data_IF_148816801330
#
_entry.id   IF_148816801330
#
_cell.length_a   1.000
_cell.length_b   1.000
_cell.length_c   1.000
_cell.angle_alpha   90.00
_cell.angle_beta   90.00
_cell.angle_gamma   90.00
#
_symmetry.space_group_name_H-M   'P 1'
#
loop_
_entity.id
_entity.type
_entity.pdbx_description
1 polymer ?
#
# COMPACT_ATOMS: atom_id res chain seq x y z
N UNK A 1 -13.87 -8.49 5.37
CA UNK A 1 -14.00 -8.12 3.70
C UNK A 1 -12.09 -8.30 3.83
N UNK A 2 -11.86 -7.12 4.57
CA UNK A 2 -9.68 -6.82 4.05
C UNK A 2 -9.50 -8.42 3.40
N UNK A 3 -9.52 -9.62 4.14
CA UNK A 3 -8.68 -10.97 3.67
C UNK A 3 -9.59 -10.91 2.89
N UNK A 4 -10.61 -10.89 2.25
CA UNK A 4 -11.10 -11.24 0.75
C UNK A 4 -10.53 -10.11 -0.17
N UNK A 5 -10.07 -8.73 -0.07
CA UNK A 5 -9.34 -8.12 -0.80
C UNK A 5 -8.03 -8.65 -0.80
N UNK A 6 -7.09 -9.20 0.22
CA UNK A 6 -5.87 -9.90 0.08
C UNK A 6 -5.77 -11.29 -0.56
N UNK A 7 -6.52 -12.01 -0.29
CA UNK A 7 -6.73 -13.25 -1.22
C UNK A 7 -7.25 -12.67 -2.74
N UNK A 8 -7.92 -11.76 -3.48
CA UNK A 8 -8.24 -11.17 -4.93
C UNK A 8 -6.76 -10.38 -5.26
N UNK A 9 -6.52 -9.90 -4.34
CA UNK A 9 -4.63 -9.01 -5.13
C UNK A 9 -3.85 -9.58 -4.74
N UNK A 10 -3.71 -10.96 -4.09
CA UNK A 10 -2.74 -11.98 -4.23
C UNK A 10 -1.92 -12.46 -5.40
N UNK A 11 -1.10 -12.48 -5.59
CA UNK A 11 -0.14 -12.99 -6.82
C UNK A 11 0.15 -13.97 -6.70
N UNK A 12 0.29 -15.28 -5.54
CA UNK A 12 0.17 -16.33 -5.62
C UNK A 12 -0.93 -17.14 -5.67
N UNK A 13 -0.34 -18.96 -5.44
CA UNK A 13 -1.22 -19.58 -5.76
C UNK A 13 -3.03 -19.62 -4.75
N UNK A 14 -3.56 -19.38 -5.63
CA UNK A 14 -5.35 -19.45 -4.90
C UNK A 14 -5.52 -20.10 -3.82
N UNK A 15 -5.31 -21.42 -4.32
CA UNK A 15 -4.97 -22.76 -3.32
C UNK A 15 -4.19 -22.83 -2.20
N UNK A 16 -3.20 -22.19 -2.62
CA UNK A 16 -2.17 -22.25 -1.62
C UNK A 16 -2.70 -21.26 -0.32
N UNK A 17 -3.27 -19.77 -0.74
CA UNK A 17 -3.46 -19.09 -0.04
C UNK A 17 -4.80 -18.90 0.53
N UNK A 18 -5.97 -19.82 -0.13
CA UNK A 18 -7.21 -20.37 1.01
C UNK A 18 -6.67 -21.35 1.71
N UNK A 19 -5.39 -22.26 1.73
CA UNK A 19 -5.34 -23.38 2.23
C UNK A 19 -4.97 -22.61 3.85
N UNK A 20 -3.34 -21.85 3.86
CA UNK A 20 -2.84 -21.43 4.51
C UNK A 20 -4.13 -20.36 5.68
N UNK A 21 -5.41 -19.52 5.24
CA UNK A 21 -6.32 -19.06 6.08
C UNK A 21 -7.14 -19.71 6.56
N UNK A 22 -7.03 -21.10 6.44
CA UNK A 22 -7.23 -22.51 7.44
C UNK A 22 -6.76 -23.16 8.20
N UNK A 23 -5.08 -22.55 7.83
CA UNK A 23 -3.95 -23.27 8.63
C UNK A 23 -3.57 -24.40 8.71
N UNK A 24 -3.73 -24.71 7.25
CA UNK A 24 -3.12 -26.04 6.12
C UNK A 24 -2.38 -25.64 5.13
N UNK A 25 -1.04 -26.20 5.05
CA UNK A 25 -0.25 -25.89 4.02
C UNK A 25 -0.03 -26.45 2.99
N UNK A 26 0.17 -25.78 1.83
CA UNK A 26 -0.14 -26.70 0.63
C UNK A 26 1.18 -26.81 0.27
N UNK A 27 1.40 -28.46 -0.53
CA UNK A 27 2.60 -28.92 -0.22
C UNK A 27 3.43 -29.12 -1.50
N UNK A 28 2.50 -27.80 -2.68
CA UNK A 28 3.65 -28.04 -3.73
C UNK A 28 2.98 -25.95 -3.59
N UNK A 29 4.36 -25.48 -4.72
CA UNK A 29 4.04 -24.49 -4.96
C UNK A 29 3.42 -23.55 -5.29
N UNK A 30 2.72 -24.21 -6.39
CA UNK A 30 1.75 -24.30 -7.27
C UNK A 30 0.60 -25.12 -7.33
N UNK A 31 -0.74 -24.57 -7.71
CA UNK A 31 -1.55 -25.77 -7.99
C UNK A 31 -1.61 -25.74 -10.14
N UNK A 32 -1.16 -25.86 -10.73
CA UNK A 32 -1.22 -25.43 -12.10
C UNK A 32 -2.44 -25.16 -13.00
N UNK A 33 -3.32 -24.62 -12.00
CA UNK A 33 -5.07 -24.14 -12.40
C UNK A 33 -5.60 -23.35 -11.96
N UNK A 34 -5.30 -22.78 -11.46
CA UNK A 34 -5.61 -21.22 -10.92
C UNK A 34 -5.03 -20.14 -11.71
N UNK A 35 -5.97 -19.12 -12.04
CA UNK A 35 -5.51 -17.80 -12.50
C UNK A 35 -4.27 -17.29 -12.64
N UNK A 36 -3.94 -17.22 -11.24
CA UNK A 36 -2.43 -16.77 -10.64
C UNK A 36 -1.54 -17.77 -11.52
N UNK A 37 -1.83 -19.01 -11.18
CA UNK A 37 -0.32 -20.11 -12.03
C UNK A 37 -0.46 -20.51 -12.96
N UNK A 38 -1.79 -20.07 -14.09
CA UNK A 38 -1.93 -20.27 -15.27
C UNK A 38 -1.63 -19.04 -16.20
N UNK A 39 -1.66 -17.89 -15.31
CA UNK A 39 -0.67 -15.96 -16.03
C UNK A 39 -0.29 -15.92 -14.76
N UNK A 40 0.61 -15.69 -14.37
CA UNK A 40 1.73 -15.38 -13.00
C UNK A 40 1.74 -14.18 -13.20
N UNK A 41 1.38 -13.44 -12.52
CA UNK A 41 1.89 -11.90 -12.65
C UNK A 41 3.42 -11.71 -12.82
N UNK A 42 3.49 -10.31 -13.59
CA UNK A 42 4.52 -9.64 -13.57
C UNK A 42 5.16 -9.27 -12.00
N UNK A 43 6.22 -9.53 -12.18
CA UNK A 43 7.03 -9.44 -10.66
C UNK A 43 8.25 -8.21 -10.99
N UNK A 44 8.52 -7.05 -10.43
CA UNK A 44 9.73 -6.32 -11.00
C UNK A 44 10.16 -6.12 -9.36
N UNK A 45 11.32 -5.43 -9.23
CA UNK A 45 12.00 -4.66 -8.03
C UNK A 45 11.50 -4.10 -7.63
N UNK A 46 10.88 -3.77 -6.90
CA UNK A 46 10.47 -2.83 -5.67
C UNK A 46 11.43 -2.12 -5.00
N UNK A 47 12.21 -2.65 -4.55
CA UNK A 47 12.91 -2.51 -3.63
C UNK A 47 13.22 -1.05 -3.33
N UNK A 48 13.39 0.48 -4.37
CA UNK A 48 12.95 1.81 -3.94
C UNK A 48 11.83 2.00 -3.45
N UNK A 49 10.63 1.71 -4.10
CA UNK A 49 9.60 2.19 -3.58
C UNK A 49 9.24 1.56 -2.65
N UNK A 50 9.48 0.27 -2.40
CA UNK A 50 9.03 0.11 -0.59
C UNK A 50 9.61 1.00 0.31
N UNK A 51 11.59 0.70 0.33
CA UNK A 51 12.13 1.72 0.91
C UNK A 51 11.66 3.30 1.19
N UNK A 52 11.20 4.03 0.11
CA UNK A 52 10.14 5.41 0.00
C UNK A 52 9.05 5.03 0.93
N UNK A 53 7.70 4.16 0.77
CA UNK A 53 7.11 3.58 1.70
C UNK A 53 7.30 3.86 3.20
N UNK A 54 7.78 3.04 3.22
CA UNK A 54 8.57 2.46 4.93
C UNK A 54 9.37 3.59 5.69
N UNK A 55 10.04 4.07 4.82
CA UNK A 55 10.31 5.55 5.37
C UNK A 55 9.76 6.30 5.68
N UNK A 56 8.37 6.97 4.63
CA UNK A 56 7.12 7.71 4.91
C UNK A 56 6.84 7.26 6.33
N UNK A 57 6.42 5.71 6.48
CA UNK A 57 5.20 5.21 7.53
C UNK A 57 6.07 5.40 8.97
N UNK A 58 7.33 5.40 8.97
CA UNK A 58 8.89 5.44 10.14
C UNK A 58 8.45 6.78 10.80
N UNK A 59 8.87 8.05 9.65
CA UNK A 59 8.76 9.57 9.77
C UNK A 59 7.75 10.07 10.12
N UNK A 60 6.81 9.78 9.59
CA UNK A 60 5.18 10.18 9.95
C UNK A 60 5.22 9.63 11.38
N UNK A 61 5.66 8.63 12.17
CA UNK A 61 5.65 8.58 13.60
C UNK A 61 6.67 9.13 14.38
N UNK A 62 7.55 8.73 13.80
CA UNK A 62 8.43 9.75 14.66
C UNK A 62 8.01 11.31 15.11
N UNK A 63 7.01 11.94 13.94
CA UNK A 63 7.18 13.24 13.79
C UNK A 63 6.21 13.41 14.56
N UNK A 64 4.80 12.78 14.39
CA UNK A 64 3.71 12.98 15.36
C UNK A 64 3.25 12.04 16.67
N UNK A 65 4.49 11.33 16.83
CA UNK A 65 4.07 9.72 18.22
C UNK A 65 3.03 8.99 17.84
N UNK A 66 1.95 9.25 16.36
CA UNK A 66 0.88 8.52 16.15
C UNK A 66 1.17 7.77 15.16
N UNK A 67 0.74 6.60 14.65
CA UNK A 67 0.51 6.50 13.00
C UNK A 67 -0.73 6.36 12.08
N UNK A 68 -0.41 6.33 10.98
CA UNK A 68 -1.54 6.90 10.21
C UNK A 68 -1.65 6.06 8.51
N UNK A 69 -3.00 6.16 8.59
CA UNK A 69 -3.64 4.59 7.20
C UNK A 69 -2.65 4.93 6.20
N UNK A 70 -2.98 4.14 5.01
CA UNK A 70 -2.26 4.21 3.70
C UNK A 70 -2.32 5.38 3.38
N UNK A 71 -4.14 5.68 3.05
CA UNK A 71 -4.41 6.76 2.38
C UNK A 71 -3.59 7.98 2.85
N UNK A 72 -3.24 8.41 4.13
CA UNK A 72 -2.43 9.35 4.49
C UNK A 72 -1.13 9.43 3.81
N UNK A 73 -0.46 8.24 4.32
CA UNK A 73 0.69 7.90 3.59
C UNK A 73 0.78 8.44 2.10
N UNK A 74 0.29 7.89 1.39
CA UNK A 74 -0.04 7.98 0.21
C UNK A 74 -0.07 9.73 -0.51
N UNK A 75 -0.96 10.53 0.45
CA UNK A 75 -0.86 11.47 0.19
C UNK A 75 0.50 12.35 0.47
N UNK A 76 1.26 12.08 1.64
CA UNK A 76 2.28 12.62 1.86
C UNK A 76 3.23 12.43 1.10
N UNK A 77 3.95 11.12 0.36
CA UNK A 77 4.45 10.93 -0.78
C UNK A 77 4.02 11.18 -2.19
N UNK A 78 3.04 11.46 -2.14
CA UNK A 78 3.00 12.29 -3.65
C UNK A 78 2.83 13.82 -3.28
N UNK A 79 3.21 14.57 -2.24
CA UNK A 79 3.20 15.90 -1.95
C UNK A 79 1.78 16.59 -1.92
N UNK A 80 0.70 16.24 -1.23
CA UNK A 80 -0.51 16.84 -1.37
C UNK A 80 -0.56 17.54 -0.08
N UNK A 81 -1.11 18.51 -0.80
CA UNK A 81 -1.26 20.24 0.07
C UNK A 81 -2.69 20.30 0.63
N UNK A 82 -3.21 19.09 1.45
CA UNK A 82 -3.86 19.09 2.54
C UNK A 82 -3.90 19.66 3.86
N UNK A 83 -5.06 20.02 4.68
CA UNK A 83 -5.06 20.53 5.97
C UNK A 83 -4.62 19.89 6.84
N UNK A 84 -4.86 18.58 7.22
CA UNK A 84 -4.11 17.19 7.63
C UNK A 84 -2.97 17.61 7.90
N UNK A 85 -2.05 17.71 6.66
CA UNK A 85 -0.42 17.60 6.06
C UNK A 85 0.31 18.55 7.08
N UNK A 86 -0.52 19.54 6.52
CA UNK A 86 0.31 20.83 7.20
C UNK A 86 -0.18 20.42 8.60
N UNK A 87 -1.68 20.68 8.98
CA UNK A 87 -1.47 20.49 10.73
C UNK A 87 -0.89 19.80 11.27
N UNK A 88 -0.15 18.49 10.95
CA UNK A 88 0.83 18.11 11.41
C UNK A 88 1.92 17.88 11.23
N UNK A 89 2.15 19.08 10.00
CA UNK A 89 3.43 19.28 9.61
C UNK A 89 4.91 18.18 8.73
N UNK A 90 3.44 17.60 8.05
CA UNK A 90 4.12 16.36 7.55
C UNK A 90 4.31 16.85 6.13
N UNK A 91 4.02 18.15 5.96
CA UNK A 91 4.82 18.90 4.93
C UNK A 91 6.82 19.32 4.78
N UNK A 92 7.26 19.20 5.97
CA UNK A 92 8.49 19.31 6.64
C UNK A 92 9.15 18.17 6.49
N UNK A 93 8.42 16.39 6.18
CA UNK A 93 9.42 15.61 5.94
C UNK A 93 10.12 15.70 4.54
N UNK A 94 10.91 14.64 4.86
CA UNK A 94 11.95 14.12 4.15
C UNK A 94 11.97 13.29 2.92
N UNK A 95 10.20 13.33 3.32
CA UNK A 95 10.02 12.25 2.13
C UNK A 95 8.45 12.65 2.02
N UNK A 96 8.21 14.03 2.09
CA UNK A 96 7.30 14.45 1.62
C UNK A 96 7.83 15.02 0.08
N UNK A 97 6.47 14.38 -0.49
CA UNK A 97 6.85 14.45 -2.20
C UNK A 97 7.28 13.71 -2.83
N UNK A 98 8.42 12.87 -2.39
CA UNK A 98 9.57 12.19 -2.91
C UNK A 98 9.03 11.09 -3.82
N UNK A 99 7.26 10.75 -3.85
CA UNK A 99 6.74 9.70 -4.47
C UNK A 99 5.76 10.13 -5.57
N UNK A 100 5.69 11.54 -5.95
CA UNK A 100 4.94 12.07 -7.17
C UNK A 100 5.35 11.89 -8.68
N UNK A 101 6.28 10.77 -8.93
CA UNK A 101 6.37 9.74 -10.31
C UNK A 101 5.69 9.05 -10.22
N UNK A 102 4.81 8.41 -9.00
CA UNK A 102 3.60 7.49 -9.43
C UNK A 102 2.47 7.82 -9.20
N UNK A 103 1.16 7.25 -9.45
CA UNK A 103 -0.13 7.43 -9.32
C UNK A 103 -0.60 6.98 -7.93
N UNK A 104 -1.52 7.85 -7.41
CA UNK A 104 -2.05 7.61 -5.83
C UNK A 104 -2.37 6.24 -5.95
N UNK A 105 -2.99 5.42 -6.25
CA UNK A 105 -3.64 4.21 -6.96
C UNK A 105 -2.44 3.12 -6.41
N UNK A 106 -1.41 3.19 -7.61
CA UNK A 106 -0.17 2.59 -7.71
C UNK A 106 0.65 2.58 -6.30
N UNK A 107 0.54 4.23 -5.38
CA UNK A 107 0.96 3.83 -3.85
C UNK A 107 -0.30 2.83 -3.09
N UNK A 108 -1.15 3.14 -3.10
CA UNK A 108 -1.77 2.48 -2.77
C UNK A 108 -2.03 1.04 -2.44
N UNK A 109 -1.62 0.59 -3.99
CA UNK A 109 -1.00 -1.05 -4.22
C UNK A 109 -0.06 -1.21 -3.43
N UNK A 110 1.21 -0.58 -3.76
CA UNK A 110 2.27 -0.93 -3.06
C UNK A 110 2.08 -0.98 -1.87
N UNK A 111 1.48 -0.10 -0.66
CA UNK A 111 1.27 -0.09 0.54
C UNK A 111 0.73 -1.42 1.02
N UNK A 112 -0.48 -1.64 -0.08
CA UNK A 112 -1.67 -2.98 0.68
C UNK A 112 -0.11 -4.14 0.45
N UNK A 113 0.57 -3.95 -0.52
CA UNK A 113 1.69 -5.70 -0.87
C UNK A 113 2.77 -5.73 0.28
N UNK A 114 3.03 -4.31 0.55
CA UNK A 114 4.08 -4.16 1.83
C UNK A 114 3.53 -4.82 3.13
N UNK A 115 1.87 -4.72 3.69
CA UNK A 115 1.30 -5.11 4.54
C UNK A 115 1.47 -7.04 4.38
N UNK A 116 0.81 -7.25 3.32
CA UNK A 116 0.87 -8.47 2.65
C UNK A 116 2.23 -9.53 2.92
N UNK A 117 3.16 -8.63 2.61
CA UNK A 117 4.33 -9.25 3.09
C UNK A 117 4.92 -9.47 4.38
N UNK A 118 3.99 -8.62 4.79
CA UNK A 118 4.52 -8.47 6.16
C UNK A 118 5.59 -7.35 6.74
N UNK A 119 6.06 -6.32 6.29
CA UNK A 119 6.95 -5.47 6.30
C UNK A 119 6.00 -4.30 7.11
N UNK A 120 5.26 -3.99 6.68
CA UNK A 120 4.20 -3.64 7.33
C UNK A 120 2.86 -4.25 8.54
N UNK A 121 2.52 -3.69 9.44
CA UNK A 121 1.40 -4.26 9.89
C UNK A 121 0.24 -3.53 9.94
N UNK A 122 -1.14 -3.42 9.67
CA UNK A 122 -2.22 -2.87 9.83
C UNK A 122 -3.28 -3.52 10.94
N UNK A 123 -3.40 -2.30 11.13
CA UNK A 123 -4.36 -2.66 12.89
C UNK A 123 -5.90 -1.96 12.53
N UNK A 124 -6.76 -2.83 12.50
CA UNK A 124 -8.13 -2.78 11.94
C UNK A 124 -9.07 -1.60 13.12
N UNK A 125 -8.47 -2.34 14.43
CA UNK A 125 -9.44 -1.98 15.57
C UNK A 125 -8.91 -0.36 15.97
N UNK A 126 -7.38 0.22 15.27
CA UNK A 126 -7.12 1.69 15.31
C UNK A 126 -7.33 2.28 13.83
N UNK A 127 -8.70 2.34 13.48
CA UNK A 127 -8.54 2.78 12.21
C UNK A 127 -7.04 2.53 10.72
N UNK A 128 -6.85 1.35 10.92
CA UNK A 128 -6.10 0.84 9.79
C UNK A 128 -5.42 1.54 9.62
N UNK A 129 -4.19 1.86 11.00
CA UNK A 129 -3.22 2.51 10.95
C UNK A 129 -2.20 1.34 10.63
N UNK A 130 -1.25 2.04 9.93
CA UNK A 130 0.23 1.32 9.56
C UNK A 130 1.26 1.59 10.69
N UNK A 131 1.92 -0.05 11.28
CA UNK A 131 3.17 0.51 11.77
C UNK A 131 4.09 -0.57 11.02
N UNK A 132 5.25 -0.07 11.01
CA UNK A 132 6.83 -1.24 10.77
C UNK A 132 6.98 -2.56 11.78
N UNK A 133 6.64 -3.46 10.84
CA UNK A 133 7.18 -4.54 11.70
C UNK A 133 8.78 -4.65 11.61
N UNK A 134 9.23 -5.40 12.59
CA UNK A 134 10.64 -5.70 13.04
C UNK A 134 11.04 -6.29 11.17
N UNK A 135 10.81 -6.78 9.77
CA UNK A 135 10.73 -7.18 8.77
C UNK A 135 10.87 -6.19 8.25
N UNK A 136 10.38 -5.24 8.13
CA UNK A 136 10.27 -3.59 7.51
C UNK A 136 11.23 -3.04 7.78
N UNK A 137 11.39 -3.20 9.23
CA UNK A 137 12.38 -2.04 9.85
C UNK A 137 14.39 -2.47 9.72
N UNK A 138 14.19 -4.06 9.28
CA UNK A 138 15.27 -4.79 9.21
C UNK A 138 15.67 -4.43 7.53
N UNK A 139 14.55 -4.25 6.74
CA UNK A 139 14.75 -3.71 5.26
C UNK A 139 15.34 -2.59 5.14
N UNK A 140 14.63 -1.61 5.75
CA UNK A 140 15.08 0.32 5.46
C UNK A 140 16.92 0.04 6.21
N UNK A 141 17.07 -0.83 7.13
CA UNK A 141 19.18 -0.82 7.63
C UNK A 141 19.51 -1.55 6.07
N UNK A 142 19.44 -2.79 6.23
CA UNK A 142 20.05 -3.41 5.23
C UNK A 142 19.34 -3.48 3.47
N UNK A 143 20.07 -3.45 2.79
CA UNK A 143 20.39 -3.46 1.39
C UNK A 143 19.85 -4.60 0.44
N UNK A 144 18.42 -5.15 1.43
CA UNK A 144 17.50 -6.39 0.80
C UNK A 144 16.77 -5.89 -0.38
N UNK A 145 17.05 -6.66 -1.26
CA UNK A 145 15.70 -6.51 -2.95
C UNK A 145 14.38 -7.35 -2.12
N UNK A 146 13.63 -5.95 -2.47
CA UNK A 146 11.81 -6.60 -2.59
C UNK A 146 11.26 -6.81 -4.03
N UNK A 147 10.91 -7.84 -4.18
CA UNK A 147 10.15 -8.38 -5.32
C UNK A 147 8.93 -8.31 -5.07
N UNK A 148 7.77 -7.09 -6.07
CA UNK A 148 7.03 -6.81 -6.22
C UNK A 148 5.87 -6.75 -7.22
N UNK A 149 4.64 -7.68 -7.09
CA UNK A 149 3.59 -8.06 -8.04
C UNK A 149 3.17 -6.59 -8.58
N UNK A 150 3.20 -6.74 -9.91
CA UNK A 150 2.68 -5.54 -10.74
C UNK A 150 0.67 -5.67 -10.44
N UNK A 151 0.29 -4.31 -9.97
CA UNK A 151 -0.89 -4.01 -9.78
C UNK A 151 -1.49 -4.43 -11.25
N UNK A 152 -2.84 -5.44 -11.15
CA UNK A 152 -3.84 -5.18 -12.29
C UNK A 152 -4.32 -4.27 -12.44
N UNK A 153 -4.01 -3.68 -13.33
CA UNK A 153 -4.66 -2.69 -13.87
C UNK A 153 -6.29 -2.98 -13.93
N UNK A 154 -6.74 -2.19 -13.05
CA UNK A 154 -8.38 -2.68 -13.49
C UNK A 154 -8.67 -1.26 -14.36
N UNK A 155 -9.29 -1.70 -15.42
CA UNK A 155 -9.72 -1.29 -16.64
C UNK A 155 -11.39 -0.60 -15.93
N UNK A 156 -11.46 0.87 -15.76
CA UNK A 156 -12.42 1.77 -15.24
C UNK A 156 -12.80 1.94 -13.92
N UNK A 157 -11.98 2.95 -13.22
CA UNK A 157 -12.32 3.40 -12.35
C UNK A 157 -11.82 5.20 -13.20
N UNK A 158 -12.87 5.67 -13.91
CA UNK A 158 -13.26 7.16 -13.83
C UNK A 158 -13.70 7.18 -12.62
N UNK A 159 -12.68 8.29 -12.56
CA UNK A 159 -12.88 9.43 -11.25
C UNK A 159 -13.93 10.09 -11.19
N UNK A 160 -15.18 10.30 -10.20
CA UNK A 160 -16.63 10.98 -10.69
C UNK A 160 -15.90 12.37 -10.30
N UNK A 161 -16.25 13.14 -11.56
CA UNK A 161 -16.19 14.55 -11.86
C UNK A 161 -17.00 14.98 -10.24
N UNK A 162 -16.21 15.26 -9.64
CA UNK A 162 -17.40 16.40 -8.56
C UNK A 162 -17.61 17.36 -9.39
N UNK A 163 -18.92 17.84 -9.72
CA UNK A 163 -19.13 19.37 -10.56
C UNK A 163 -19.66 20.12 -9.34
N UNK A 164 -18.61 20.89 -9.67
CA UNK A 164 -18.51 22.27 -8.36
C UNK A 164 -20.52 23.01 -8.74
N UNK A 165 -20.93 23.04 -8.21
CA UNK A 165 -21.83 23.83 -8.47
C UNK A 165 -22.11 25.29 -7.79
N UNK A 166 -21.51 25.79 -8.55
CA UNK A 166 -21.75 27.40 -9.20
C UNK A 166 -23.15 27.68 -8.67
N UNK A 167 -22.72 28.88 -7.14
CA UNK A 167 -23.52 29.21 -6.53
C UNK A 167 -24.01 30.44 -7.40
N UNK A 168 -25.82 30.36 -7.80
CA UNK A 168 -26.06 31.21 -8.70
C UNK A 168 -26.24 32.47 -7.76
N UNK A 169 -25.87 33.29 -7.54
CA UNK A 169 -26.44 35.01 -6.86
C UNK A 169 -27.52 35.32 -7.70
N UNK A 170 -28.45 35.58 -6.83
CA UNK A 170 -30.20 35.73 -6.75
C UNK A 170 -30.00 37.47 -6.41
N UNK A 171 -30.01 38.12 -7.62
CA UNK A 171 -30.66 39.90 -7.48
C UNK A 171 -31.78 40.09 -6.93
#
# INVERSE_FOLDING_TARGET
LEQMIHYAEAGGCRRAHLLDYFGEAYPAENCGACDNCLNPRETWDGTLVAQKFLSCVYRIREKSGFGVGVGHVVEVLTGASTERIRKWGHDSLSTYGIGSGHARAEWAAIGRELVRLGLLSQDPERFNILELTPAGRDLLRSRKTVTLTRPVAVAGEEEPEFESKSKRSRS
#
